data_IF_650736506261
#
_entry.id   IF_650736506261
#
_cell.length_a   1.000
_cell.length_b   1.000
_cell.length_c   1.000
_cell.angle_alpha   90.00
_cell.angle_beta   90.00
_cell.angle_gamma   90.00
#
_symmetry.space_group_name_H-M   'P 1'
#
loop_
_entity.id
_entity.type
_entity.pdbx_description
1 polymer ?
#
# COMPACT_ATOMS: atom_id res chain seq x y z
N UNK A 1 19.10 17.33 12.43
CA UNK A 1 18.27 17.03 11.45
C UNK A 1 17.20 16.15 11.59
N UNK A 2 15.87 17.01 11.47
CA UNK A 2 14.55 16.45 11.21
C UNK A 2 13.39 16.21 10.68
N UNK A 3 13.52 14.86 10.47
CA UNK A 3 13.09 14.23 9.19
C UNK A 3 11.33 14.67 9.54
N UNK A 4 11.10 15.51 8.28
CA UNK A 4 9.85 16.48 8.17
C UNK A 4 9.22 15.18 7.47
N UNK A 5 8.33 13.93 8.21
CA UNK A 5 7.44 13.22 7.65
C UNK A 5 6.09 14.10 6.52
N UNK A 6 6.23 13.62 5.06
CA UNK A 6 5.10 14.34 4.53
C UNK A 6 3.92 14.38 5.08
N UNK A 7 3.17 15.04 5.86
CA UNK A 7 1.92 14.46 6.64
C UNK A 7 0.25 13.82 6.17
N UNK A 8 0.39 12.63 6.94
CA UNK A 8 -0.54 11.73 6.71
C UNK A 8 -1.89 13.56 7.10
N UNK A 9 -2.24 13.95 6.26
CA UNK A 9 -3.61 14.71 6.65
C UNK A 9 -4.88 13.82 7.29
N UNK A 10 -4.90 14.04 8.41
CA UNK A 10 -6.06 13.33 8.98
C UNK A 10 -7.52 13.75 8.61
N UNK A 11 -7.70 12.50 7.78
CA UNK A 11 -8.97 12.77 7.09
C UNK A 11 -9.73 13.29 8.56
N UNK A 12 -10.77 14.05 8.45
CA UNK A 12 -11.72 14.56 9.44
C UNK A 12 -12.76 13.20 9.31
N UNK A 13 -12.40 12.36 10.56
CA UNK A 13 -13.39 11.04 10.63
C UNK A 13 -14.92 11.93 10.91
N UNK A 14 -15.50 12.19 10.14
CA UNK A 14 -17.12 12.73 10.82
C UNK A 14 -17.73 11.20 10.84
N UNK A 15 -18.61 11.31 11.61
CA UNK A 15 -19.72 10.23 11.90
C UNK A 15 -20.21 9.36 10.79
N UNK A 16 -19.93 10.08 9.64
CA UNK A 16 -20.64 9.05 8.40
C UNK A 16 -19.66 8.80 7.01
N UNK A 17 -18.90 8.30 7.97
CA UNK A 17 -17.71 8.54 6.58
C UNK A 17 -18.09 6.95 5.48
N UNK A 18 -18.32 7.97 4.30
CA UNK A 18 -18.95 6.85 2.77
C UNK A 18 -18.77 5.49 3.13
N UNK A 19 -19.24 4.94 2.78
CA UNK A 19 -18.85 3.22 2.67
C UNK A 19 -18.32 3.13 1.49
N UNK A 20 -18.02 3.78 0.55
CA UNK A 20 -17.41 3.46 -0.44
C UNK A 20 -15.65 4.08 0.04
N UNK A 21 -15.52 4.92 0.49
CA UNK A 21 -14.24 5.34 1.09
C UNK A 21 -13.60 4.60 2.19
N UNK A 22 -14.37 4.07 2.78
CA UNK A 22 -14.19 3.03 3.79
C UNK A 22 -13.72 1.55 2.97
N UNK A 23 -14.42 1.48 2.19
CA UNK A 23 -13.99 0.22 1.29
C UNK A 23 -12.86 0.29 0.50
N UNK A 24 -12.31 1.78 -0.11
CA UNK A 24 -11.30 2.39 -0.36
C UNK A 24 -10.30 2.08 0.49
N UNK A 25 -10.42 2.71 1.80
CA UNK A 25 -9.38 2.62 2.78
C UNK A 25 -8.88 0.86 3.20
N UNK A 26 -9.68 0.38 3.01
CA UNK A 26 -9.82 -1.06 3.23
C UNK A 26 -8.42 -1.48 2.62
N UNK A 27 -8.74 -1.61 1.26
CA UNK A 27 -8.09 -2.18 -0.05
C UNK A 27 -6.78 -1.55 0.14
N UNK A 28 -6.71 -0.26 0.55
CA UNK A 28 -5.44 0.59 0.64
C UNK A 28 -4.24 -0.52 1.67
N UNK A 29 -5.26 -0.26 3.00
CA UNK A 29 -4.61 -0.78 4.16
C UNK A 29 -4.06 -2.36 3.88
N UNK A 30 -4.92 -3.01 2.92
CA UNK A 30 -4.47 -4.75 2.93
C UNK A 30 -3.15 -4.59 1.86
N UNK A 31 -3.18 -3.83 1.14
CA UNK A 31 -2.15 -3.63 -0.40
C UNK A 31 -1.23 -3.12 0.62
N UNK A 32 -0.91 -2.36 1.67
CA UNK A 32 -0.40 -1.57 2.05
C UNK A 32 0.70 -2.93 2.89
N UNK A 33 -0.01 -3.35 3.46
CA UNK A 33 -0.12 -4.77 4.37
C UNK A 33 0.75 -5.97 3.43
N UNK A 34 0.50 -6.05 2.51
CA UNK A 34 0.38 -7.29 1.42
C UNK A 34 -0.41 -8.31 1.89
N UNK A 35 -1.27 -8.21 2.43
CA UNK A 35 -2.75 -8.87 2.54
C UNK A 35 -3.13 -9.05 1.40
N UNK A 36 -3.77 -10.77 1.75
CA UNK A 36 -4.72 -10.84 0.16
C UNK A 36 -6.08 -9.75 0.90
N UNK A 37 -6.17 -9.40 -0.96
CA UNK A 37 -7.62 -8.62 -0.67
C UNK A 37 -8.16 -9.55 -1.96
N UNK A 38 -9.94 -9.53 -1.27
CA UNK A 38 -10.93 -10.55 -1.68
C UNK A 38 -10.79 -10.93 -3.42
N UNK A 39 -11.35 -12.42 -3.82
CA UNK A 39 -10.57 -13.09 -5.12
C UNK A 39 -11.53 -11.95 -5.98
N UNK A 40 -12.59 -11.79 -6.06
CA UNK A 40 -13.24 -10.73 -6.89
C UNK A 40 -12.60 -9.44 -6.67
N UNK A 41 -11.27 -9.20 -6.85
CA UNK A 41 -10.65 -7.63 -6.67
C UNK A 41 -10.73 -7.23 -8.29
N UNK A 42 -11.13 -5.71 -8.07
CA UNK A 42 -11.25 -4.99 -9.56
C UNK A 42 -9.93 -5.24 -10.27
N UNK A 43 -9.78 -5.00 -11.43
CA UNK A 43 -8.44 -5.39 -12.52
C UNK A 43 -7.61 -4.70 -12.17
N UNK A 44 -7.92 -2.90 -11.55
CA UNK A 44 -7.08 -2.33 -10.98
C UNK A 44 -6.08 -2.73 -9.43
N UNK A 45 -7.36 -3.46 -8.51
CA UNK A 45 -6.29 -3.98 -7.60
C UNK A 45 -5.64 -5.14 -7.69
N UNK A 46 -5.74 -6.08 -8.49
CA UNK A 46 -4.87 -6.57 -9.26
C UNK A 46 -3.42 -6.31 -9.45
N UNK A 47 -3.54 -5.56 -10.56
CA UNK A 47 -2.39 -4.58 -11.15
C UNK A 47 -1.62 -4.28 -10.12
N UNK A 48 -2.50 -3.19 -9.29
CA UNK A 48 -1.67 -3.29 -7.51
C UNK A 48 -0.73 -3.98 -6.68
N UNK A 49 -1.82 -5.18 -6.84
CA UNK A 49 -0.39 -6.29 -5.99
C UNK A 49 0.29 -6.70 -6.81
N UNK A 50 -0.11 -6.89 -8.17
CA UNK A 50 1.34 -7.22 -9.25
C UNK A 50 2.47 -6.16 -9.01
N UNK A 51 2.18 -4.86 -9.10
CA UNK A 51 3.09 -4.05 -8.73
C UNK A 51 4.05 -3.79 -7.55
N UNK A 52 3.38 -4.09 -6.67
CA UNK A 52 3.70 -4.60 -5.22
C UNK A 52 4.62 -5.53 -5.38
N UNK A 53 4.22 -6.36 -5.51
CA UNK A 53 5.03 -8.02 -5.58
C UNK A 53 6.20 -7.30 -6.37
N UNK A 54 6.46 -7.11 -7.95
CA UNK A 54 7.60 -6.58 -8.63
C UNK A 54 8.55 -5.74 -7.92
N UNK A 55 7.65 -4.52 -7.10
CA UNK A 55 9.10 -3.92 -5.99
C UNK A 55 9.47 -4.17 -5.18
N UNK A 56 8.82 -5.23 -4.17
CA UNK A 56 9.31 -6.48 -3.27
C UNK A 56 10.51 -7.36 -3.63
N UNK A 57 10.28 -7.55 -5.28
CA UNK A 57 11.32 -8.91 -5.72
C UNK A 57 12.47 -7.87 -6.27
N UNK A 58 12.03 -6.59 -6.77
CA UNK A 58 13.71 -5.71 -7.18
C UNK A 58 14.42 -5.28 -6.23
N UNK A 59 13.59 -5.01 -5.05
CA UNK A 59 14.00 -4.93 -3.55
C UNK A 59 15.37 -6.08 -3.19
N UNK A 60 14.52 -7.50 -3.25
CA UNK A 60 15.29 -8.50 -2.93
C UNK A 60 17.14 -8.75 -3.53
N UNK A 61 16.43 -8.72 -5.23
CA UNK A 61 17.37 -8.85 -5.59
C UNK A 61 18.90 -7.87 -5.70
N UNK A 62 18.63 -6.73 -4.90
CA UNK A 62 19.67 -6.16 -4.64
C UNK A 62 20.36 -6.70 -3.67
N UNK A 63 21.16 -7.67 -3.78
CA UNK A 63 21.82 -8.35 -3.45
C UNK A 63 23.32 -7.53 -3.28
N UNK A 64 23.56 -6.87 -2.36
CA UNK A 64 24.75 -5.73 -2.02
C UNK A 64 25.98 -6.81 -1.71
N UNK A 65 26.37 -7.09 -3.05
CA UNK A 65 27.98 -7.92 -2.51
C UNK A 65 28.47 -6.58 -1.89
N UNK A 66 29.14 -6.63 -0.50
CA UNK A 66 30.30 -5.43 -0.30
C UNK A 66 31.28 -5.84 -0.74
N UNK A 67 31.23 -4.79 -2.22
CA UNK A 67 32.94 -4.81 -2.72
C UNK A 67 34.52 -4.36 -1.79
N UNK A 68 34.88 -5.15 -1.54
CA UNK A 68 36.38 -5.38 -0.26
C UNK A 68 37.22 -4.50 -1.15
#
# INVERSE_FOLDING_TARGET
MTTVHPGCSPRERGPEADPDVRRTDEIIDALARRRPVGEDADAVVRLLRALAADVDQRLSSVSITPST
#
